data_IF_981182389224
#
_entry.id   IF_981182389224
#
_cell.length_a   1.000
_cell.length_b   1.000
_cell.length_c   1.000
_cell.angle_alpha   90.00
_cell.angle_beta   90.00
_cell.angle_gamma   90.00
#
_symmetry.space_group_name_H-M   'P 1'
#
loop_
_entity.id
_entity.type
_entity.pdbx_description
1 polymer ?
#
# COMPACT_ATOMS: atom_id res chain seq x y z
N UNK A 1 -0.61 12.44 2.30
CA UNK A 1 0.54 12.01 1.76
C UNK A 1 1.54 11.47 0.94
N UNK A 2 3.05 10.99 1.01
CA UNK A 2 3.85 10.67 0.40
C UNK A 2 4.44 9.31 -0.01
N UNK A 3 4.11 9.24 -1.44
CA UNK A 3 4.86 7.55 -1.63
C UNK A 3 5.96 7.42 -2.55
N UNK A 4 6.70 6.96 -2.71
CA UNK A 4 7.96 7.09 -3.55
C UNK A 4 8.55 5.51 -3.43
N UNK A 5 8.71 5.02 -4.50
CA UNK A 5 9.42 3.96 -4.81
C UNK A 5 10.68 3.95 -5.90
N UNK A 6 11.51 3.71 -5.50
CA UNK A 6 13.09 4.44 -6.15
C UNK A 6 12.85 2.39 -7.37
N UNK A 7 12.96 2.94 -8.67
CA UNK A 7 13.25 2.40 -9.37
C UNK A 7 14.43 1.63 -9.68
N UNK A 8 14.74 0.42 -9.50
CA UNK A 8 15.84 0.01 -9.83
C UNK A 8 16.49 0.10 -11.34
N UNK A 9 17.71 -0.07 -11.19
CA UNK A 9 18.51 0.02 -12.76
C UNK A 9 18.84 -0.90 -13.21
N UNK A 10 19.19 -2.27 -12.27
CA UNK A 10 19.20 -3.42 -12.88
C UNK A 10 18.72 -4.42 -12.01
N UNK A 11 17.88 -5.47 -12.58
CA UNK A 11 17.14 -6.61 -11.88
C UNK A 11 18.11 -7.81 -11.58
N UNK A 12 17.90 -8.59 -10.54
CA UNK A 12 18.04 -10.00 -10.95
C UNK A 12 17.25 -11.01 -11.11
N UNK A 13 18.02 -11.63 -12.25
CA UNK A 13 17.03 -13.09 -13.04
C UNK A 13 16.84 -14.03 -12.16
N UNK A 14 17.92 -14.60 -11.28
CA UNK A 14 17.64 -15.76 -10.63
C UNK A 14 16.46 -15.43 -9.58
N UNK A 15 16.53 -14.22 -8.75
CA UNK A 15 15.39 -13.48 -8.06
C UNK A 15 14.22 -13.06 -8.79
N UNK A 16 14.00 -13.00 -9.66
CA UNK A 16 12.80 -12.33 -10.44
C UNK A 16 12.24 -13.88 -10.66
N UNK A 17 12.70 -14.89 -11.15
CA UNK A 17 12.30 -16.31 -11.36
C UNK A 17 12.04 -17.04 -9.78
N UNK A 18 12.59 -16.57 -8.60
CA UNK A 18 12.28 -17.11 -7.13
C UNK A 18 11.03 -16.51 -7.08
N UNK A 19 10.90 -15.63 -7.24
CA UNK A 19 10.05 -14.84 -6.43
C UNK A 19 8.44 -14.83 -7.33
N UNK A 20 8.91 -15.03 -8.76
CA UNK A 20 7.41 -15.36 -9.79
C UNK A 20 6.97 -16.85 -9.58
N UNK A 21 7.84 -18.07 -9.26
CA UNK A 21 6.96 -18.78 -9.47
C UNK A 21 7.40 -19.57 -7.64
N UNK A 22 8.20 -19.57 -7.04
CA UNK A 22 8.05 -19.91 -5.67
C UNK A 22 7.14 -18.37 -4.77
N UNK A 23 7.62 -17.06 -4.81
CA UNK A 23 7.13 -16.38 -4.58
C UNK A 23 5.74 -16.10 -3.60
N UNK A 24 4.92 -16.65 -3.87
CA UNK A 24 3.29 -17.27 -3.56
C UNK A 24 3.74 -17.77 -2.30
N UNK A 25 4.62 -18.88 -2.50
CA UNK A 25 4.30 -19.74 -1.17
C UNK A 25 5.42 -19.24 -0.16
N UNK A 26 6.71 -18.47 -0.57
CA UNK A 26 7.90 -18.15 0.37
C UNK A 26 7.67 -16.76 0.63
N UNK A 27 6.54 -16.08 0.16
CA UNK A 27 6.80 -14.62 0.45
C UNK A 27 5.15 -14.01 0.48
N UNK A 28 4.32 -14.31 -0.05
CA UNK A 28 2.93 -14.23 -0.06
C UNK A 28 2.63 -14.94 1.45
N UNK A 29 2.49 -16.08 1.48
CA UNK A 29 1.70 -16.84 2.55
C UNK A 29 2.24 -16.28 3.70
N UNK A 30 3.51 -16.41 4.01
CA UNK A 30 4.26 -16.30 5.74
C UNK A 30 3.79 -14.94 5.94
N UNK A 31 3.91 -14.04 5.19
CA UNK A 31 3.53 -12.70 5.16
C UNK A 31 2.19 -12.46 5.30
N UNK A 32 1.19 -12.48 4.10
CA UNK A 32 -0.29 -12.38 4.56
C UNK A 32 -1.07 -13.71 5.91
N UNK A 33 -0.07 -14.53 6.55
CA UNK A 33 -0.18 -14.73 7.92
C UNK A 33 0.27 -13.77 8.69
N UNK A 34 0.76 -13.54 9.23
CA UNK A 34 1.33 -12.81 9.95
C UNK A 34 0.64 -11.22 9.75
N UNK A 35 0.58 -10.79 8.51
CA UNK A 35 -0.14 -9.50 8.29
C UNK A 35 -1.84 -9.34 9.07
N UNK A 36 -1.90 -10.76 8.84
CA UNK A 36 -3.62 -11.30 9.34
C UNK A 36 -3.62 -10.84 11.08
N UNK A 37 -2.57 -11.27 11.66
CA UNK A 37 -2.37 -11.04 13.32
C UNK A 37 -2.61 -9.35 13.46
N UNK A 38 -1.38 -9.07 12.54
CA UNK A 38 -1.06 -7.85 12.59
C UNK A 38 -2.63 -6.46 12.13
N UNK A 39 -3.83 -7.06 11.74
CA UNK A 39 -4.45 -6.30 11.08
C UNK A 39 -5.54 -6.34 12.29
N UNK A 40 -5.29 -7.19 13.28
CA UNK A 40 -6.11 -7.10 14.90
C UNK A 40 -5.69 -6.08 15.16
N UNK A 41 -4.23 -5.75 15.39
CA UNK A 41 -3.76 -4.72 15.80
C UNK A 41 -4.32 -3.16 15.13
N UNK A 42 -3.88 -3.65 14.00
CA UNK A 42 -4.32 -2.65 13.20
C UNK A 42 -5.94 -2.07 13.23
N UNK A 43 -6.75 -2.55 13.66
CA UNK A 43 -8.12 -2.59 13.89
C UNK A 43 -8.20 -2.30 15.38
N UNK A 44 -7.90 -2.55 15.95
CA UNK A 44 -8.09 -1.95 17.62
C UNK A 44 -7.06 -0.30 17.43
N UNK A 45 -5.86 -0.18 16.47
CA UNK A 45 -5.31 1.57 16.40
C UNK A 45 -6.59 2.38 15.78
N UNK A 46 -7.30 1.93 14.76
CA UNK A 46 -8.47 2.15 14.25
C UNK A 46 -9.37 3.06 14.86
N UNK A 47 -10.24 1.99 15.65
CA UNK A 47 -11.26 1.64 16.51
C UNK A 47 -10.73 3.21 17.65
N UNK A 48 -9.60 3.07 18.22
CA UNK A 48 -8.94 3.87 19.39
C UNK A 48 -9.32 5.26 18.63
N UNK A 49 -8.43 5.63 17.43
CA UNK A 49 -8.55 6.83 16.69
C UNK A 49 -9.39 7.43 16.37
N UNK A 50 -10.58 6.82 16.00
CA UNK A 50 -11.77 6.77 15.69
C UNK A 50 -12.12 7.54 16.74
N UNK A 51 -12.16 6.73 17.64
CA UNK A 51 -13.57 7.50 19.24
C UNK A 51 -12.70 8.51 19.62
N UNK A 52 -11.02 8.77 19.87
CA UNK A 52 -10.74 9.67 20.26
C UNK A 52 -10.85 10.81 19.39
N UNK A 53 -10.58 11.03 17.52
CA UNK A 53 -10.93 11.86 17.26
C UNK A 53 -11.91 12.51 16.65
N UNK A 54 -13.48 11.47 17.30
CA UNK A 54 -14.62 11.79 17.69
C UNK A 54 -14.56 13.06 19.21
N UNK A 55 -14.10 12.24 20.35
CA UNK A 55 -14.33 12.79 21.30
C UNK A 55 -13.23 14.35 21.08
N UNK A 56 -12.12 14.66 21.03
CA UNK A 56 -11.06 15.40 21.16
C UNK A 56 -10.78 16.13 20.04
N UNK A 57 -11.18 15.97 18.90
CA UNK A 57 -10.65 16.22 17.36
C UNK A 57 -9.26 15.99 17.27
N UNK A 58 -8.17 15.49 17.83
CA UNK A 58 -7.19 15.11 17.65
C UNK A 58 -6.75 13.76 17.00
N UNK A 59 -6.09 13.60 16.19
CA UNK A 59 -5.44 11.53 16.12
C UNK A 59 -4.47 11.49 17.11
N UNK A 60 -4.39 10.43 17.92
CA UNK A 60 -3.63 9.64 18.34
C UNK A 60 -2.64 9.22 18.01
N UNK A 61 -0.83 9.78 18.24
CA UNK A 61 -0.08 9.74 17.59
C UNK A 61 0.70 8.19 17.19
N UNK A 62 0.81 7.65 18.06
CA UNK A 62 0.86 5.96 18.37
C UNK A 62 -0.03 5.50 17.29
N UNK A 63 -1.33 5.69 16.86
CA UNK A 63 -2.22 4.85 16.15
C UNK A 63 -1.95 5.75 14.87
N UNK A 64 -1.75 6.53 14.52
CA UNK A 64 -1.20 7.30 13.38
C UNK A 64 -0.07 6.66 12.82
N UNK A 65 1.30 6.73 13.59
CA UNK A 65 2.13 6.04 13.57
C UNK A 65 2.50 4.14 13.19
N UNK A 66 1.41 3.71 14.03
CA UNK A 66 1.18 2.43 13.72
C UNK A 66 0.61 2.07 12.43
N UNK A 67 -0.84 2.69 11.97
CA UNK A 67 -1.59 2.39 10.88
C UNK A 67 -0.66 2.79 9.66
N UNK A 68 0.50 4.54 9.79
CA UNK A 68 1.21 4.34 8.62
C UNK A 68 2.80 3.23 8.21
N UNK A 69 2.86 2.64 9.27
CA UNK A 69 4.15 1.41 9.65
C UNK A 69 2.92 0.22 8.71
N UNK A 70 2.20 -0.14 9.07
CA UNK A 70 1.00 -0.94 8.74
C UNK A 70 0.64 -1.07 7.20
N UNK A 71 0.51 -0.05 6.14
CA UNK A 71 0.40 0.55 5.18
C UNK A 71 1.85 0.31 4.67
N UNK A 72 2.80 1.00 5.31
CA UNK A 72 3.85 0.58 4.73
C UNK A 72 4.94 -0.47 4.74
N UNK A 73 4.41 -2.11 5.81
CA UNK A 73 4.43 -3.09 5.82
C UNK A 73 3.61 -4.02 4.29
N UNK A 74 2.26 -3.83 4.00
CA UNK A 74 1.40 -4.08 3.11
C UNK A 74 2.16 -3.53 1.56
N UNK A 75 2.58 -2.42 1.71
CA UNK A 75 3.24 -1.95 0.46
C UNK A 75 4.71 -2.52 0.14
N UNK A 76 5.64 -2.59 1.00
CA UNK A 76 6.63 -3.48 0.83
C UNK A 76 6.72 -5.37 0.82
N UNK A 77 5.62 -5.50 0.58
CA UNK A 77 5.13 -6.83 0.25
C UNK A 77 4.60 -7.05 -1.17
N UNK A 78 3.65 -6.06 -1.38
CA UNK A 78 2.96 -5.87 -2.55
C UNK A 78 4.34 -5.45 -3.73
N UNK A 79 5.59 -4.58 -3.73
CA UNK A 79 6.19 -4.23 -4.56
C UNK A 79 7.14 -5.79 -5.05
N UNK A 80 7.13 -6.65 -4.04
CA UNK A 80 8.08 -7.85 -4.31
C UNK A 80 6.99 -8.87 -4.71
N UNK A 81 5.47 -8.97 -4.33
CA UNK A 81 4.69 -9.98 -5.26
C UNK A 81 4.52 -9.66 -6.56
N UNK A 82 4.55 -7.87 -6.87
CA UNK A 82 4.49 -7.96 -8.39
C UNK A 82 5.71 -7.73 -8.86
N UNK A 83 6.72 -7.91 -8.28
CA UNK A 83 8.22 -8.55 -8.99
C UNK A 83 9.10 -6.64 -9.26
N UNK A 84 7.81 -5.27 -8.35
CA UNK A 84 8.56 -4.21 -8.46
C UNK A 84 9.83 -3.56 -8.19
N UNK A 85 9.99 -4.71 -7.07
CA UNK A 85 11.82 -4.40 -6.73
C UNK A 85 12.12 -5.84 -6.17
N UNK A 86 13.36 -6.04 -6.21
CA UNK A 86 14.16 -7.29 -5.58
C UNK A 86 14.49 -7.06 -4.45
N UNK A 87 14.90 -8.35 -4.01
CA UNK A 87 14.92 -8.58 -2.57
C UNK A 87 13.87 -9.50 -1.92
N UNK A 88 13.71 -9.73 -0.45
CA UNK A 88 12.85 -10.19 0.47
C UNK A 88 12.36 -9.14 1.28
N UNK A 89 10.94 -9.11 1.63
CA UNK A 89 10.72 -7.96 2.34
C UNK A 89 10.89 -7.89 3.69
N UNK A 90 11.02 -7.47 4.68
CA UNK A 90 11.46 -7.53 5.85
C UNK A 90 10.49 -7.24 7.03
N UNK A 91 10.03 -8.57 7.92
CA UNK A 91 8.63 -8.76 8.69
C UNK A 91 8.63 -7.50 9.79
N UNK A 92 7.45 -6.78 10.10
CA UNK A 92 7.41 -6.28 10.87
C UNK A 92 6.97 -4.60 10.90
N UNK A 93 6.18 -4.11 11.61
CA UNK A 93 6.05 -2.90 11.10
C UNK A 93 6.73 -1.70 11.55
N UNK A 94 8.30 -2.01 11.88
CA UNK A 94 9.57 -0.71 12.67
C UNK A 94 9.92 -0.54 11.43
N UNK A 95 9.77 -2.01 10.43
CA UNK A 95 10.99 -1.71 9.13
C UNK A 95 11.22 -0.85 8.13
N UNK A 96 12.13 -0.46 8.03
CA UNK A 96 12.44 0.48 6.42
C UNK A 96 12.82 -0.45 5.28
N UNK A 97 12.42 0.27 4.26
CA UNK A 97 12.71 -0.78 2.90
C UNK A 97 13.49 0.50 2.11
N UNK A 98 14.48 -0.04 1.40
CA UNK A 98 15.64 0.46 0.87
C UNK A 98 15.03 1.37 -0.78
N UNK A 99 13.89 0.57 -1.14
CA UNK A 99 13.18 0.74 -2.50
C UNK A 99 11.69 1.61 -1.68
N UNK A 100 11.24 2.06 -0.87
CA UNK A 100 10.22 2.54 -0.43
C UNK A 100 9.90 2.99 0.70
N UNK A 101 9.50 4.29 0.32
CA UNK A 101 9.02 5.63 1.29
C UNK A 101 7.43 6.06 1.47
N UNK A 102 6.93 5.63 2.47
CA UNK A 102 5.75 6.20 2.78
C UNK A 102 5.18 6.66 3.96
N UNK A 103 5.00 7.86 4.02
CA UNK A 103 5.01 9.03 5.10
C UNK A 103 3.60 9.75 5.13
N UNK A 104 3.28 9.43 6.03
CA UNK A 104 1.13 10.83 6.61
C UNK A 104 2.11 11.40 7.53
N UNK A 105 1.81 12.83 6.76
CA UNK A 105 1.91 14.42 7.48
C UNK A 105 0.60 13.88 8.55
N UNK A 106 0.82 14.06 9.54
CA UNK A 106 -0.48 13.87 10.88
C UNK A 106 -0.90 15.33 10.94
N UNK A 107 -2.50 15.22 10.57
CA UNK A 107 -3.42 16.00 10.65
C UNK A 107 -4.61 15.74 11.21
N UNK A 108 -4.93 16.58 12.07
CA UNK A 108 -6.38 16.29 12.82
C UNK A 108 -7.55 16.76 11.72
N UNK A 109 -8.60 15.44 11.74
CA UNK A 109 -9.00 14.82 11.21
C UNK A 109 -10.68 16.29 11.61
N UNK A 110 -11.40 16.45 10.73
CA UNK A 110 -12.58 16.78 10.96
C UNK A 110 -13.67 15.79 11.55
N UNK A 111 -14.57 16.10 12.71
CA UNK A 111 -15.35 15.25 13.49
C UNK A 111 -16.49 15.04 12.83
N UNK A 112 -16.93 15.48 12.08
CA UNK A 112 -17.93 15.16 11.18
C UNK A 112 -17.88 14.23 10.13
N UNK A 113 -16.67 14.56 9.12
CA UNK A 113 -15.95 13.82 8.23
C UNK A 113 -15.14 12.80 8.81
N UNK A 114 -15.23 12.49 9.76
CA UNK A 114 -14.52 10.97 10.95
C UNK A 114 -15.79 9.99 10.93
N UNK A 115 -17.09 10.56 11.00
CA UNK A 115 -18.20 9.96 11.65
C UNK A 115 -18.63 9.24 10.55
N UNK A 116 -18.68 10.32 9.60
CA UNK A 116 -19.29 10.22 7.76
C UNK A 116 -18.40 8.79 7.42
N UNK A 117 -17.18 8.95 7.51
CA UNK A 117 -16.50 8.29 7.05
C UNK A 117 -16.64 6.93 8.07
N UNK A 118 -16.68 6.30 9.24
CA UNK A 118 -16.78 5.18 9.50
C UNK A 118 -17.24 4.23 9.45
N UNK A 119 -18.99 5.13 9.65
CA UNK A 119 -20.40 5.10 9.39
C UNK A 119 -20.58 4.68 7.69
N UNK A 120 -20.13 5.23 6.59
CA UNK A 120 -20.74 5.01 5.61
C UNK A 120 -19.51 4.86 4.66
N UNK A 121 -18.62 5.06 5.19
CA UNK A 121 -16.91 5.36 4.03
C UNK A 121 -17.13 3.99 3.25
N UNK A 122 -17.22 3.11 3.85
CA UNK A 122 -17.49 1.55 2.77
C UNK A 122 -18.23 2.13 1.52
N UNK A 123 -19.38 2.31 1.78
CA UNK A 123 -20.22 2.69 0.82
C UNK A 123 -19.63 3.87 -0.73
N UNK A 124 -19.60 5.12 0.36
CA UNK A 124 -19.37 5.74 -0.61
C UNK A 124 -17.77 6.21 -1.28
N UNK A 125 -16.66 5.25 -0.17
CA UNK A 125 -14.94 5.54 -0.56
C UNK A 125 -14.93 4.21 -1.36
N UNK A 126 -15.30 3.37 -0.61
CA UNK A 126 -14.80 1.70 -0.85
C UNK A 126 -15.12 1.51 -2.09
N UNK A 127 -16.86 1.29 -2.53
CA UNK A 127 -17.01 0.43 -3.30
C UNK A 127 -17.39 1.19 -4.71
N UNK A 128 -16.75 2.75 -4.65
CA UNK A 128 -16.60 3.20 -6.11
C UNK A 128 -15.22 3.39 -6.51
N UNK A 129 -14.27 2.91 -5.42
CA UNK A 129 -13.00 2.46 -5.64
C UNK A 129 -12.51 1.01 -5.72
N UNK A 130 -13.17 0.18 -5.80
CA UNK A 130 -13.13 -1.12 -6.00
C UNK A 130 -13.19 -1.54 -7.52
N UNK A 131 -14.67 -0.57 -8.29
CA UNK A 131 -14.64 -0.64 -9.25
C UNK A 131 -13.30 -0.38 -10.35
N UNK A 132 -12.76 0.75 -9.40
CA UNK A 132 -11.53 1.29 -10.47
C UNK A 132 -10.16 0.29 -10.17
N UNK A 133 -10.33 -0.29 -9.15
CA UNK A 133 -8.83 -1.05 -8.64
C UNK A 133 -9.23 -2.41 -9.37
N UNK A 134 -10.71 -2.93 -9.82
CA UNK A 134 -10.45 -4.12 -10.91
C UNK A 134 -9.85 -3.69 -12.14
N UNK A 135 -9.80 -2.76 -12.79
CA UNK A 135 -9.38 -2.53 -13.59
C UNK A 135 -8.16 -1.87 -13.93
N UNK A 136 -7.62 -1.53 -12.94
CA UNK A 136 -6.18 -1.45 -12.16
C UNK A 136 -5.55 -2.68 -12.27
N UNK A 137 -6.07 -3.41 -11.58
CA UNK A 137 -5.50 -5.04 -11.33
C UNK A 137 -5.46 -5.17 -12.52
N UNK A 138 -6.32 -5.51 -13.58
CA UNK A 138 -5.97 -6.23 -14.32
C UNK A 138 -4.91 -6.12 -15.66
N UNK A 139 -5.02 -4.58 -15.56
CA UNK A 139 -3.26 -4.25 -16.07
C UNK A 139 -2.20 -4.28 -15.73
N UNK A 140 -2.44 -4.14 -13.98
CA UNK A 140 -1.43 -4.39 -13.28
C UNK A 140 -0.77 -5.80 -13.47
N UNK A 141 -1.62 -6.90 -13.61
CA UNK A 141 -1.41 -8.75 -13.88
C UNK A 141 -0.72 -8.42 -15.27
N UNK A 142 -1.08 -7.58 -16.48
CA UNK A 142 -0.74 -7.81 -17.24
C UNK A 142 0.34 -7.38 -17.65
N UNK A 143 0.77 -6.12 -17.11
CA UNK A 143 2.18 -5.16 -17.13
C UNK A 143 3.07 -6.32 -16.26
N UNK A 144 2.97 -7.26 -15.25
CA UNK A 144 3.76 -7.91 -14.14
C UNK A 144 4.09 -8.93 -15.20
N UNK A 145 3.43 -9.73 -15.80
CA UNK A 145 3.82 -10.41 -17.26
C UNK A 145 4.44 -9.77 -18.50
N UNK A 146 4.47 -8.99 -18.74
CA UNK A 146 5.45 -7.94 -19.58
C UNK A 146 6.39 -7.55 -18.59
N UNK A 147 6.35 -7.15 -17.92
CA UNK A 147 8.12 -6.56 -16.93
C UNK A 147 8.61 -8.20 -16.97
N UNK A 148 8.08 -9.18 -16.55
CA UNK A 148 8.83 -10.56 -15.97
C UNK A 148 9.63 -10.46 -17.45
N UNK A 149 9.09 -10.76 -18.66
CA UNK A 149 10.34 -11.24 -19.92
C UNK A 149 10.87 -10.21 -20.16
N UNK A 150 10.76 -8.74 -19.90
CA UNK A 150 11.51 -7.23 -20.40
C UNK A 150 12.43 -7.85 -19.63
N UNK A 151 12.08 -7.99 -17.62
CA UNK A 151 13.36 -8.47 -16.99
C UNK A 151 14.23 -9.26 -16.93
N UNK A 152 13.62 -10.83 -17.65
CA UNK A 152 14.03 -12.17 -17.93
C UNK A 152 15.33 -11.62 -18.84
N UNK A 153 14.91 -11.02 -20.21
CA UNK A 153 15.92 -10.78 -21.02
C UNK A 153 17.26 -9.82 -21.05
N UNK A 154 16.52 -8.50 -20.70
CA UNK A 154 17.04 -7.42 -20.54
C UNK A 154 17.77 -7.23 -18.82
N UNK A 155 17.08 -7.81 -18.05
CA UNK A 155 17.69 -7.39 -16.85
C UNK A 155 16.69 -5.85 -16.14
N UNK A 156 15.66 -5.41 -16.70
CA UNK A 156 15.33 -3.68 -16.94
C UNK A 156 14.31 -4.01 -16.73
N UNK A 157 13.49 -3.06 -15.97
CA UNK A 157 12.28 -3.20 -15.38
C UNK A 157 11.42 -1.65 -16.10
N UNK A 158 10.47 -2.06 -17.24
CA UNK A 158 10.09 -1.02 -18.22
C UNK A 158 9.98 0.24 -17.07
N UNK A 159 10.27 1.17 -17.67
CA UNK A 159 9.83 2.45 -16.88
C UNK A 159 8.95 3.15 -17.01
N UNK A 160 8.04 2.93 -17.92
CA UNK A 160 6.40 2.98 -18.13
C UNK A 160 5.58 2.50 -17.48
N UNK A 161 5.59 0.96 -17.12
CA UNK A 161 4.66 -0.25 -16.34
C UNK A 161 5.35 -0.20 -15.21
N UNK A 162 6.68 0.29 -14.45
CA UNK A 162 7.23 0.85 -13.20
C UNK A 162 6.00 2.01 -12.52
N UNK A 163 5.73 3.34 -13.48
CA UNK A 163 5.37 4.13 -12.90
C UNK A 163 3.86 4.12 -12.93
N UNK A 164 2.98 3.29 -13.96
CA UNK A 164 1.70 3.08 -13.92
C UNK A 164 1.59 2.06 -12.68
N UNK A 165 2.47 0.88 -12.42
CA UNK A 165 2.05 -0.01 -11.04
C UNK A 165 2.14 1.16 -9.67
N UNK A 166 3.44 1.57 -9.79
CA UNK A 166 4.14 2.81 -8.61
C UNK A 166 2.63 3.53 -8.54
N UNK A 167 1.62 4.41 -9.69
CA UNK A 167 0.54 5.10 -9.52
C UNK A 167 -0.82 4.06 -8.87
N UNK A 168 -0.59 3.07 -9.30
CA UNK A 168 -1.47 1.74 -8.83
C UNK A 168 -1.91 1.82 -7.23
N UNK A 169 -0.15 1.43 -6.70
CA UNK A 169 0.05 1.32 -5.25
C UNK A 169 -0.16 2.87 -4.61
N UNK A 170 0.36 4.06 -5.06
CA UNK A 170 -0.36 4.82 -4.52
C UNK A 170 -1.50 5.64 -3.97
N UNK A 171 -2.69 4.93 -5.18
CA UNK A 171 -3.94 5.35 -5.00
C UNK A 171 -4.32 4.19 -3.98
N UNK A 172 -3.71 2.82 -3.83
CA UNK A 172 -4.68 2.12 -2.65
C UNK A 172 -3.90 2.89 -1.62
N UNK A 173 -2.97 2.86 -1.22
CA UNK A 173 -2.82 3.22 0.01
C UNK A 173 -3.57 4.59 0.46
N UNK A 174 -3.43 5.35 -0.67
CA UNK A 174 -4.46 6.82 -0.64
C UNK A 174 -5.86 6.24 0.15
N UNK A 175 -6.22 5.48 -0.27
CA UNK A 175 -7.79 4.91 -0.02
C UNK A 175 -8.14 4.58 1.17
N UNK A 176 -6.99 3.31 1.33
CA UNK A 176 -6.75 3.00 2.63
C UNK A 176 -6.52 4.19 3.93
N UNK A 177 -5.37 4.83 3.45
CA UNK A 177 -4.53 6.28 4.49
C UNK A 177 -6.15 6.63 4.57
N UNK A 178 -7.74 7.58 3.75
CA UNK A 178 -8.42 8.06 4.06
C UNK A 178 -9.58 7.46 4.94
N UNK A 179 -9.73 6.01 4.70
CA UNK A 179 -10.48 5.00 5.38
C UNK A 179 -10.03 4.71 7.03
N UNK A 180 -8.54 4.49 7.27
CA UNK A 180 -8.12 5.03 8.58
C UNK A 180 -8.04 6.61 9.11
N UNK A 181 -8.55 7.10 8.01
CA UNK A 181 -8.49 8.73 8.85
C UNK A 181 -7.00 9.47 9.22
N UNK A 182 -6.19 8.64 8.45
CA UNK A 182 -4.73 9.56 7.61
C UNK A 182 -4.97 10.56 6.76
N UNK A 183 -5.53 10.93 6.27
CA UNK A 183 -5.93 11.84 5.28
C UNK A 183 -7.21 12.15 5.59
N UNK A 184 -8.09 13.51 5.35
CA UNK A 184 -8.96 13.92 5.64
C UNK A 184 -9.65 14.20 4.40
N UNK A 185 -9.30 14.08 3.06
CA UNK A 185 -9.61 14.14 1.77
C UNK A 185 -10.27 13.46 1.50
N UNK A 186 -11.35 13.80 0.72
CA UNK A 186 -11.58 12.38 -0.54
C UNK A 186 -10.66 11.87 -1.44
N UNK A 187 -10.66 10.66 -1.42
CA UNK A 187 -8.86 10.26 -2.23
C UNK A 187 -9.94 10.13 -3.82
N UNK A 188 -8.73 10.68 -4.43
CA UNK A 188 -8.96 11.12 -6.10
C UNK A 188 -8.56 9.65 -6.76
N UNK A 189 -9.63 9.60 -7.56
CA UNK A 189 -9.22 8.25 -8.93
C UNK A 189 -7.97 8.10 -9.05
N UNK A 190 -6.87 9.15 -9.45
CA UNK A 190 -5.55 9.16 -9.87
C UNK A 190 -4.59 8.53 -8.85
N UNK A 191 -3.57 8.27 -9.67
CA UNK A 191 -2.48 7.49 -8.60
C UNK A 191 -0.93 8.37 -8.94
N UNK A 192 -1.45 10.06 -9.44
CA UNK A 192 -0.95 10.74 -9.83
C UNK A 192 -0.26 11.08 -8.13
N UNK A 193 1.10 11.15 -8.01
CA UNK A 193 1.49 12.57 -6.98
C UNK A 193 0.66 13.76 -6.77
N UNK A 194 0.24 14.17 -5.63
CA UNK A 194 -0.54 15.71 -5.46
C UNK A 194 0.91 16.52 -4.79
#
# INVERSE_FOLDING_TARGET
>A
MRLEVKHQQQYSRSELLARSILGPLYIAIPHVIVLAFVSIAAFYHYLRATFTILKTGEYPEDSHSFLTSYLHWAARLHLRVFNMNDGYPNFGVKQNDPYLSLEYKKQDPDRTKTLLRTVFGVLYIFIPHIIVWLFRYIITLVGVLIAFFVVLFTGKYPAGLHRFQVGTLRWMVRVLGSLFHLEDSYPAFSGSDR
#
